data_IF_832082353114
#
_entry.id   IF_832082353114
#
_cell.length_a   1.000
_cell.length_b   1.000
_cell.length_c   1.000
_cell.angle_alpha   90.00
_cell.angle_beta   90.00
_cell.angle_gamma   90.00
#
_symmetry.space_group_name_H-M   'P 1'
#
loop_
_entity.id
_entity.type
_entity.pdbx_description
1 polymer ?
#
# COMPACT_ATOMS: atom_id res chain seq x y z
N UNK A 1 -34.92 -52.95 7.21
CA UNK A 1 -35.52 -51.37 8.32
C UNK A 1 -36.60 -51.45 6.95
N UNK A 2 -37.68 -51.04 7.66
CA UNK A 2 -39.06 -50.28 7.26
C UNK A 2 -38.70 -49.55 6.17
N UNK A 3 -39.49 -49.10 5.15
CA UNK A 3 -39.65 -48.69 4.23
C UNK A 3 -39.42 -46.82 4.63
N UNK A 4 -40.46 -47.27 5.21
CA UNK A 4 -41.15 -45.83 6.33
C UNK A 4 -39.89 -44.91 7.26
N UNK A 5 -39.15 -45.90 7.52
CA UNK A 5 -37.79 -45.12 8.45
C UNK A 5 -36.76 -45.06 7.31
N UNK A 6 -36.43 -45.97 6.34
CA UNK A 6 -35.48 -44.97 5.28
C UNK A 6 -36.06 -43.85 4.55
N UNK A 7 -36.89 -44.18 4.16
CA UNK A 7 -38.14 -41.96 3.41
C UNK A 7 -37.58 -41.19 5.04
N UNK A 8 -38.06 -41.26 6.20
CA UNK A 8 -38.03 -40.67 6.85
C UNK A 8 -36.26 -40.32 7.66
N UNK A 9 -35.35 -41.35 7.64
CA UNK A 9 -33.80 -40.89 7.10
C UNK A 9 -33.08 -39.81 6.12
N UNK A 10 -33.85 -40.05 5.15
CA UNK A 10 -33.23 -39.57 3.71
C UNK A 10 -33.39 -38.10 4.08
N UNK A 11 -35.08 -38.04 4.24
CA UNK A 11 -35.51 -36.40 4.83
C UNK A 11 -35.08 -35.83 5.67
N UNK A 12 -34.00 -36.58 6.61
CA UNK A 12 -33.09 -35.85 7.94
C UNK A 12 -32.04 -35.46 7.05
N UNK A 13 -31.26 -36.62 6.05
CA UNK A 13 -30.17 -36.35 5.90
C UNK A 13 -30.08 -35.31 4.63
N UNK A 14 -30.70 -35.09 3.87
CA UNK A 14 -31.38 -33.97 3.28
C UNK A 14 -31.84 -32.61 3.46
N UNK A 15 -31.88 -32.53 5.10
CA UNK A 15 -31.87 -31.24 5.44
C UNK A 15 -30.98 -30.55 6.43
N UNK A 16 -30.47 -32.06 7.17
CA UNK A 16 -29.01 -31.69 7.28
C UNK A 16 -28.11 -31.13 6.05
N UNK A 17 -27.93 -31.45 4.95
CA UNK A 17 -27.21 -31.30 3.96
C UNK A 17 -27.87 -30.09 3.90
N UNK A 18 -28.42 -29.74 3.28
CA UNK A 18 -29.22 -28.68 2.69
C UNK A 18 -29.00 -27.21 4.46
N UNK A 19 -28.41 -27.56 5.43
CA UNK A 19 -28.37 -26.60 6.41
C UNK A 19 -26.49 -26.31 6.01
N UNK A 20 -25.95 -27.60 6.32
CA UNK A 20 -24.54 -27.34 6.03
C UNK A 20 -24.30 -26.51 4.50
N UNK A 21 -24.85 -26.80 3.68
CA UNK A 21 -24.92 -26.04 2.22
C UNK A 21 -24.54 -24.63 2.30
N UNK A 22 -25.97 -24.15 3.07
CA UNK A 22 -26.33 -22.95 4.09
C UNK A 22 -25.30 -22.21 4.73
N UNK A 23 -24.36 -23.02 5.13
CA UNK A 23 -23.47 -22.66 6.16
C UNK A 23 -22.11 -22.93 5.26
N UNK A 24 -21.92 -23.60 4.74
CA UNK A 24 -20.49 -23.59 3.64
C UNK A 24 -20.49 -22.19 2.66
N UNK A 25 -18.97 -21.96 3.14
CA UNK A 25 -18.86 -20.55 2.46
C UNK A 25 -19.07 -20.64 0.97
N UNK A 26 -19.68 -19.91 -0.16
CA UNK A 26 -19.80 -20.29 -1.28
C UNK A 26 -18.28 -20.45 -1.76
N UNK A 27 -17.95 -21.06 -2.68
CA UNK A 27 -16.86 -21.04 -3.18
C UNK A 27 -16.30 -19.83 -3.91
N UNK A 28 -15.39 -19.38 -3.64
CA UNK A 28 -15.00 -17.90 -3.72
C UNK A 28 -14.64 -17.88 -5.29
N UNK A 29 -15.25 -17.16 -6.39
CA UNK A 29 -14.78 -17.19 -7.72
C UNK A 29 -12.98 -16.71 -7.25
N UNK A 30 -12.13 -17.17 -8.36
CA UNK A 30 -10.64 -17.12 -8.33
C UNK A 30 -11.06 -15.39 -8.82
N UNK A 31 -10.50 -14.22 -8.52
CA UNK A 31 -10.72 -12.98 -8.36
C UNK A 31 -10.02 -12.30 -10.22
N UNK A 32 -10.87 -11.80 -10.66
CA UNK A 32 -10.32 -11.37 -12.63
C UNK A 32 -9.69 -10.34 -12.42
N UNK A 33 -7.87 -10.60 -12.23
CA UNK A 33 -7.42 -9.71 -12.23
C UNK A 33 -7.75 -8.55 -13.70
N UNK A 34 -7.95 -9.08 -14.95
CA UNK A 34 -7.71 -8.45 -16.11
C UNK A 34 -8.94 -7.36 -16.23
N UNK A 35 -9.97 -7.29 -14.93
CA UNK A 35 -11.22 -5.94 -14.76
C UNK A 35 -10.59 -5.05 -14.49
N UNK A 36 -9.79 -4.53 -13.77
CA UNK A 36 -9.14 -3.24 -13.05
C UNK A 36 -7.77 -3.63 -13.25
N UNK A 37 -6.39 -2.16 -13.42
CA UNK A 37 -5.41 -2.12 -12.79
C UNK A 37 -5.58 -2.02 -11.22
N UNK A 38 -6.25 -1.44 -10.37
CA UNK A 38 -6.06 -1.50 -9.12
C UNK A 38 -6.98 -2.01 -8.62
N UNK A 39 -6.74 -2.67 -7.14
CA UNK A 39 -7.61 -3.49 -6.78
C UNK A 39 -7.30 -3.27 -4.98
N UNK A 40 -8.43 -3.30 -4.45
CA UNK A 40 -8.08 -3.87 -2.77
C UNK A 40 -8.58 -5.16 -2.19
N UNK A 41 -7.40 -5.47 -1.60
CA UNK A 41 -7.64 -7.45 -1.36
C UNK A 41 -8.48 -7.34 0.35
N UNK A 42 -9.49 -8.08 -0.01
CA UNK A 42 -10.35 -8.80 1.22
C UNK A 42 -10.19 -10.12 1.29
N UNK A 43 -9.82 -10.45 2.41
CA UNK A 43 -9.69 -12.20 2.81
C UNK A 43 -10.45 -13.22 3.06
N UNK A 44 -10.70 -13.87 2.42
CA UNK A 44 -9.40 -15.03 2.50
C UNK A 44 -8.80 -14.88 0.60
N UNK A 45 -9.83 -14.81 -0.14
CA UNK A 45 -9.37 -14.87 -1.24
C UNK A 45 -10.01 -13.68 -2.59
N UNK A 46 -10.72 -12.32 -2.04
CA UNK A 46 -11.41 -10.94 -2.89
C UNK A 46 -10.41 -10.27 -3.13
N UNK A 47 -10.24 -9.59 -4.81
CA UNK A 47 -9.96 -8.48 -5.35
C UNK A 47 -10.99 -7.45 -5.94
N UNK A 48 -10.81 -6.53 -5.21
CA UNK A 48 -12.19 -5.80 -4.84
C UNK A 48 -11.25 -4.33 -6.17
N UNK A 49 -12.11 -4.61 -7.52
CA UNK A 49 -11.87 -3.36 -8.34
C UNK A 49 -11.60 -1.78 -8.14
N UNK A 50 -10.58 -1.13 -8.20
CA UNK A 50 -10.38 0.19 -8.21
C UNK A 50 -10.37 0.86 -9.49
N UNK A 51 -11.73 1.00 -9.96
CA UNK A 51 -11.56 2.03 -11.27
C UNK A 51 -11.33 3.43 -11.29
N UNK A 52 -11.18 4.10 -9.77
CA UNK A 52 -11.38 5.46 -9.99
C UNK A 52 -9.98 5.36 -9.03
N UNK A 53 -8.89 5.42 -8.84
CA UNK A 53 -7.38 5.51 -8.17
C UNK A 53 -7.24 6.96 -7.76
N UNK A 54 -7.66 7.34 -6.01
CA UNK A 54 -6.98 8.50 -5.75
C UNK A 54 -5.65 8.77 -6.00
N UNK A 55 -5.05 9.25 -6.84
CA UNK A 55 -3.30 9.87 -7.03
C UNK A 55 -3.39 11.08 -7.24
N UNK A 56 -2.17 11.38 -6.71
CA UNK A 56 -1.53 12.69 -7.20
C UNK A 56 -0.90 12.70 -8.61
N UNK A 57 -0.89 13.65 -9.23
CA UNK A 57 0.30 13.19 -10.16
C UNK A 57 1.18 13.18 -9.81
N UNK A 58 2.51 12.73 -10.68
CA UNK A 58 3.55 12.99 -9.72
C UNK A 58 4.57 13.95 -10.20
N UNK A 59 4.59 14.80 -11.11
CA UNK A 59 5.15 15.94 -11.19
C UNK A 59 4.68 16.91 -9.92
N UNK A 60 3.61 16.67 -9.05
CA UNK A 60 2.59 17.71 -8.13
C UNK A 60 3.93 17.23 -6.83
N UNK A 61 3.97 16.00 -6.80
CA UNK A 61 5.05 15.76 -5.64
C UNK A 61 6.41 16.33 -5.47
N UNK A 62 6.57 17.29 -5.00
CA UNK A 62 7.50 18.31 -4.68
C UNK A 62 8.81 18.23 -3.20
N UNK A 63 10.06 17.96 -3.34
CA UNK A 63 10.31 18.22 -1.76
C UNK A 63 10.69 16.48 -1.56
N UNK A 64 11.03 15.62 -2.84
CA UNK A 64 11.10 14.18 -2.62
C UNK A 64 11.56 13.24 -3.77
N UNK A 65 12.14 14.07 -4.75
CA UNK A 65 12.68 13.95 -6.02
C UNK A 65 13.21 12.79 -6.34
N UNK A 66 14.41 12.80 -5.41
CA UNK A 66 15.61 11.75 -5.49
C UNK A 66 14.72 10.11 -4.92
N UNK A 67 13.96 10.11 -3.68
CA UNK A 67 12.84 9.14 -3.49
C UNK A 67 12.21 9.00 -4.91
N UNK A 68 11.47 9.89 -5.74
CA UNK A 68 10.50 9.20 -6.73
C UNK A 68 11.21 8.87 -7.75
N UNK A 69 12.44 9.12 -7.97
CA UNK A 69 13.15 9.29 -9.15
C UNK A 69 13.60 7.73 -8.68
N UNK A 70 14.19 7.30 -7.88
CA UNK A 70 14.56 5.41 -7.32
C UNK A 70 12.99 4.56 -7.60
N UNK A 71 12.31 5.55 -6.72
CA UNK A 71 11.11 4.31 -6.88
C UNK A 71 10.62 4.19 -8.59
N UNK A 72 10.79 5.42 -9.09
CA UNK A 72 9.79 5.78 -10.42
C UNK A 72 10.80 4.24 -11.38
N UNK A 73 11.99 4.43 -11.38
CA UNK A 73 13.12 3.78 -11.72
C UNK A 73 13.12 1.76 -11.87
N UNK A 74 12.98 1.81 -10.08
CA UNK A 74 12.22 0.35 -9.56
C UNK A 74 11.09 -0.30 -10.01
N UNK A 75 10.28 0.49 -10.13
CA UNK A 75 9.18 0.41 -10.69
C UNK A 75 8.61 -0.11 -12.26
N UNK A 76 9.48 0.67 -13.15
CA UNK A 76 9.39 1.07 -14.22
C UNK A 76 10.24 -0.40 -14.68
N UNK A 77 10.92 -1.09 -14.52
CA UNK A 77 12.10 -1.97 -14.46
C UNK A 77 11.35 -3.60 -14.24
N UNK A 78 10.74 -3.08 -13.18
CA UNK A 78 9.40 -4.17 -12.72
C UNK A 78 8.67 -4.29 -13.58
N UNK A 79 8.10 -3.27 -14.26
CA UNK A 79 6.78 -3.10 -15.21
C UNK A 79 7.16 -3.89 -16.36
N UNK A 80 8.39 -3.56 -17.03
CA UNK A 80 8.89 -4.30 -18.05
C UNK A 80 9.74 -5.66 -18.17
N UNK A 81 9.55 -6.02 -16.78
CA UNK A 81 9.80 -7.66 -16.15
C UNK A 81 11.37 -8.00 -16.06
N UNK A 82 12.13 -6.73 -15.29
CA UNK A 82 13.70 -7.15 -15.35
C UNK A 82 12.98 -6.83 -13.28
N UNK A 83 14.77 -7.87 -13.07
CA UNK A 83 14.43 -7.87 -11.26
C UNK A 83 14.32 -6.50 -10.71
N UNK A 84 13.67 -6.44 -9.84
CA UNK A 84 13.49 -5.06 -8.67
C UNK A 84 13.24 -5.42 -7.49
N UNK A 85 13.48 -4.29 -6.18
CA UNK A 85 13.78 -3.97 -5.06
C UNK A 85 11.95 -3.91 -4.50
N UNK A 86 12.11 -4.66 -3.59
CA UNK A 86 10.76 -4.51 -2.84
C UNK A 86 11.02 -2.65 -1.86
N UNK A 87 10.14 -2.12 -1.71
CA UNK A 87 10.51 -1.00 -1.67
C UNK A 87 9.47 -0.44 -0.18
N UNK A 88 10.34 0.30 0.84
CA UNK A 88 9.89 0.34 2.38
C UNK A 88 10.02 2.28 2.29
N UNK A 89 9.19 2.59 1.86
CA UNK A 89 9.13 4.50 1.80
C UNK A 89 8.61 4.69 3.89
N UNK A 90 9.75 5.07 4.79
CA UNK A 90 9.21 5.80 5.70
C UNK A 90 9.55 7.15 6.10
N UNK A 91 8.91 7.55 7.26
CA UNK A 91 9.17 9.27 7.38
C UNK A 91 7.80 9.92 8.27
N UNK A 92 8.00 11.23 7.65
CA UNK A 92 6.90 12.50 7.87
C UNK A 92 5.98 12.25 7.22
N UNK A 93 4.83 12.12 8.29
CA UNK A 93 3.44 12.23 7.58
C UNK A 93 2.70 12.85 6.77
N UNK A 94 2.05 13.01 5.68
CA UNK A 94 1.54 14.08 4.56
C UNK A 94 2.84 14.28 3.59
N UNK A 95 3.68 13.43 3.57
CA UNK A 95 4.80 13.76 2.53
C UNK A 95 4.49 13.05 1.16
N UNK A 96 3.60 12.59 1.43
CA UNK A 96 3.35 11.95 -0.47
C UNK A 96 4.16 10.41 -0.29
N UNK A 97 4.19 9.97 1.01
CA UNK A 97 4.36 8.15 0.76
C UNK A 97 3.73 7.52 -0.10
N UNK A 98 2.13 7.18 0.18
CA UNK A 98 1.22 6.58 -0.33
C UNK A 98 0.80 7.14 -1.89
N UNK A 99 1.03 8.52 -1.88
CA UNK A 99 0.71 8.96 -3.42
C UNK A 99 1.55 8.71 -4.07
N UNK A 100 3.03 8.58 -3.66
CA UNK A 100 4.25 8.57 -4.88
C UNK A 100 3.77 6.80 -5.51
N UNK A 101 3.59 6.30 -4.25
CA UNK A 101 3.21 4.25 -4.94
C UNK A 101 1.99 4.55 -5.84
N UNK A 102 1.34 5.14 -5.82
CA UNK A 102 0.31 5.24 -6.65
C UNK A 102 0.61 5.91 -8.23
N UNK A 103 1.62 7.27 -7.93
CA UNK A 103 1.92 8.15 -9.26
C UNK A 103 2.81 6.85 -10.08
N UNK A 104 3.43 6.39 -9.14
CA UNK A 104 4.39 5.62 -9.98
C UNK A 104 4.08 4.11 -10.84
N UNK A 105 3.01 3.93 -10.01
CA UNK A 105 2.26 2.70 -10.42
C UNK A 105 1.79 3.75 -11.91
N UNK A 106 0.94 4.33 -11.68
CA UNK A 106 0.57 4.88 -13.15
C UNK A 106 1.60 5.00 -13.72
N UNK A 107 2.23 5.60 -14.16
CA UNK A 107 3.15 6.46 -14.89
C UNK A 107 3.92 5.21 -15.49
N UNK A 108 4.59 4.03 -14.53
CA UNK A 108 4.92 2.44 -15.10
C UNK A 108 3.93 2.06 -16.11
N UNK A 109 2.70 2.18 -16.04
CA UNK A 109 1.56 1.62 -16.64
C UNK A 109 1.48 2.55 -17.73
N UNK A 110 1.99 3.84 -17.89
CA UNK A 110 1.83 5.09 -18.94
C UNK A 110 3.04 4.55 -20.00
N UNK A 111 4.19 4.22 -19.36
CA UNK A 111 5.58 4.05 -20.15
C UNK A 111 5.42 2.11 -20.93
N UNK A 112 4.46 1.81 -20.54
CA UNK A 112 4.24 0.25 -21.59
C UNK A 112 4.24 0.51 -22.81
N UNK A 113 4.63 -0.39 -23.20
CA UNK A 113 4.55 -0.59 -25.32
C UNK A 113 3.24 -1.24 -25.19
N UNK A 114 2.54 -0.91 -26.49
CA UNK A 114 1.32 -1.23 -26.77
C UNK A 114 1.53 -3.07 -27.04
N UNK A 115 0.41 -3.82 -26.61
CA UNK A 115 0.23 -5.21 -26.23
C UNK A 115 0.99 -5.27 -25.16
N UNK A 116 1.76 -4.60 -24.01
CA UNK A 116 2.19 -5.23 -22.88
C UNK A 116 1.66 -5.21 -21.71
N UNK A 117 1.15 -6.31 -21.17
CA UNK A 117 0.15 -6.45 -20.04
C UNK A 117 0.05 -5.65 -18.56
N UNK A 118 -0.57 -4.75 -18.02
CA UNK A 118 -0.39 -4.02 -17.34
C UNK A 118 0.56 -4.60 -15.90
N UNK A 119 0.92 -3.73 -15.62
CA UNK A 119 1.01 -3.92 -13.85
C UNK A 119 -0.21 -3.70 -12.72
N UNK A 120 -0.56 -4.28 -12.07
CA UNK A 120 -1.55 -4.62 -11.60
C UNK A 120 -0.99 -3.59 -9.97
N UNK A 121 -1.71 -2.98 -8.89
CA UNK A 121 -1.68 -2.61 -7.85
C UNK A 121 -3.04 -2.82 -7.18
N UNK A 122 -1.98 -3.75 -5.90
CA UNK A 122 -2.89 -4.25 -4.90
C UNK A 122 -2.70 -3.52 -3.41
N UNK A 123 -4.15 -3.15 -3.42
CA UNK A 123 -3.56 -2.19 -1.52
C UNK A 123 -4.01 -3.83 -1.04
N UNK A 124 -2.88 -3.85 -0.04
CA UNK A 124 -3.80 -4.85 1.70
C UNK A 124 -3.37 -4.12 2.38
N UNK A 125 -4.84 -4.53 4.05
CA UNK A 125 -4.59 -3.33 4.98
C UNK A 125 -3.67 -3.87 6.01
N UNK A 126 -3.17 -3.33 6.42
CA UNK A 126 -2.14 -3.85 7.59
C UNK A 126 -2.43 -5.74 8.51
N UNK A 127 -3.70 -5.31 8.80
CA UNK A 127 -4.62 -6.45 9.72
C UNK A 127 -4.71 -7.69 8.68
N UNK A 128 -4.61 -7.22 7.45
CA UNK A 128 -4.97 -8.16 6.37
C UNK A 128 -3.32 -9.10 5.94
N UNK A 129 -2.30 -9.01 6.84
CA UNK A 129 -0.95 -9.58 6.50
C UNK A 129 -1.01 -10.53 6.89
N UNK A 130 -1.66 -11.17 7.23
CA UNK A 130 -1.98 -12.90 8.06
C UNK A 130 -2.04 -13.64 6.58
N UNK A 131 -3.21 -13.37 5.39
CA UNK A 131 -3.63 -13.87 4.47
C UNK A 131 -2.76 -13.61 3.37
N UNK A 132 -1.15 -13.05 3.44
CA UNK A 132 -0.36 -12.41 2.31
C UNK A 132 0.39 -13.72 1.52
N UNK A 133 0.50 -15.07 2.16
CA UNK A 133 1.12 -15.96 1.78
C UNK A 133 0.08 -16.72 0.55
N UNK A 134 -1.25 -16.80 1.35
CA UNK A 134 -2.39 -17.49 0.17
C UNK A 134 -2.30 -16.46 -1.07
N UNK A 135 -2.22 -14.98 -0.34
CA UNK A 135 -2.61 -13.98 -1.96
C UNK A 135 -1.09 -14.13 -2.83
N UNK A 136 -0.04 -14.59 -2.27
CA UNK A 136 0.95 -14.90 -2.65
C UNK A 136 0.87 -15.85 -3.97
N UNK A 137 0.63 -16.95 -3.07
CA UNK A 137 0.17 -18.73 -4.01
C UNK A 137 -0.68 -18.20 -5.60
N UNK A 138 -1.92 -17.34 -5.16
CA UNK A 138 -2.83 -16.64 -6.56
C UNK A 138 -1.79 -15.72 -7.36
N UNK A 139 -1.35 -15.33 -6.84
CA UNK A 139 -0.50 -14.21 -7.71
C UNK A 139 0.79 -14.58 -8.44
N UNK A 140 1.09 -16.10 -8.25
CA UNK A 140 2.28 -16.75 -8.71
C UNK A 140 1.81 -17.38 -9.96
N UNK A 141 0.51 -17.65 -10.15
CA UNK A 141 0.10 -18.42 -11.29
C UNK A 141 -0.23 -17.15 -12.63
N UNK A 142 -0.41 -15.97 -12.01
CA UNK A 142 -1.06 -15.26 -12.72
C UNK A 142 -0.24 -14.40 -13.74
N UNK A 143 -0.42 -14.15 -14.87
CA UNK A 143 0.54 -13.59 -15.90
C UNK A 143 1.02 -12.06 -15.82
N UNK A 144 -0.03 -11.82 -15.01
CA UNK A 144 0.32 -10.20 -14.27
C UNK A 144 1.49 -10.00 -13.41
N UNK A 145 2.36 -9.06 -13.82
CA UNK A 145 2.75 -8.30 -12.64
C UNK A 145 2.15 -7.59 -11.52
N UNK A 146 2.61 -7.59 -10.42
CA UNK A 146 1.77 -7.20 -9.61
C UNK A 146 2.91 -6.06 -8.28
N UNK A 147 2.84 -5.11 -8.09
CA UNK A 147 2.64 -4.04 -6.86
C UNK A 147 2.09 -4.76 -5.89
N UNK A 148 2.19 -5.58 -4.99
CA UNK A 148 1.51 -5.16 -3.48
C UNK A 148 1.53 -4.24 -2.69
N UNK A 149 0.74 -3.24 -2.27
CA UNK A 149 0.79 -2.00 -1.12
C UNK A 149 0.10 -2.16 -0.10
N UNK A 150 0.77 -2.09 1.16
CA UNK A 150 0.49 -1.77 2.18
C UNK A 150 0.50 -0.26 2.63
N UNK A 151 -0.44 0.09 3.23
CA UNK A 151 -0.25 1.00 3.69
C UNK A 151 -0.03 2.32 5.27
N UNK A 152 0.38 2.99 5.35
CA UNK A 152 0.73 2.72 7.00
C UNK A 152 1.15 1.03 7.95
N UNK A 153 1.92 0.75 7.10
CA UNK A 153 2.71 -0.39 7.92
C UNK A 153 3.52 -0.64 9.22
N UNK A 154 3.14 -0.90 10.37
CA UNK A 154 4.02 -0.63 11.85
C UNK A 154 3.28 -1.90 12.35
N UNK A 155 3.99 -2.30 13.08
CA UNK A 155 3.27 -2.98 14.20
C UNK A 155 3.68 -3.19 15.43
N UNK A 156 2.47 -3.46 16.30
CA UNK A 156 2.23 -3.22 17.86
C UNK A 156 2.89 -4.48 18.88
N UNK A 157 3.16 -4.36 20.16
CA UNK A 157 3.83 -5.33 20.90
C UNK A 157 2.75 -6.14 21.12
N UNK A 158 3.19 -7.90 20.67
CA UNK A 158 2.32 -8.56 20.16
C UNK A 158 1.63 -9.15 19.10
N UNK A 159 1.83 -8.22 18.26
CA UNK A 159 1.77 -8.40 16.87
C UNK A 159 2.41 -9.38 16.28
N UNK A 160 1.41 -11.09 15.66
CA UNK A 160 2.50 -11.79 15.37
C UNK A 160 2.46 -11.57 13.81
N UNK A 161 1.87 -10.88 13.22
CA UNK A 161 2.00 -10.75 11.69
C UNK A 161 2.66 -10.29 11.06
N UNK A 162 3.84 -9.86 11.56
CA UNK A 162 5.33 -9.60 11.15
C UNK A 162 6.01 -10.83 10.71
N UNK A 163 5.62 -11.81 11.35
CA UNK A 163 6.09 -13.26 10.93
C UNK A 163 5.71 -13.68 9.59
N UNK A 164 4.30 -13.61 9.13
CA UNK A 164 3.64 -13.76 7.75
C UNK A 164 4.05 -12.50 6.53
N UNK A 165 4.87 -11.75 6.68
CA UNK A 165 5.53 -10.62 6.40
C UNK A 165 6.57 -11.18 5.97
N UNK A 166 7.81 -11.63 6.86
CA UNK A 166 9.15 -11.64 6.55
C UNK A 166 9.15 -13.19 6.02
N UNK A 167 7.85 -13.60 5.82
CA UNK A 167 8.00 -15.32 5.27
C UNK A 167 7.98 -14.85 3.72
N UNK A 168 6.70 -13.73 3.70
CA UNK A 168 6.87 -13.50 2.92
C UNK A 168 7.38 -12.93 1.74
N UNK A 169 8.17 -11.80 2.28
CA UNK A 169 9.39 -11.49 1.81
C UNK A 169 10.64 -12.01 1.62
N UNK A 170 10.85 -13.09 2.51
CA UNK A 170 12.05 -14.27 2.04
C UNK A 170 11.70 -14.99 1.60
N UNK A 171 10.70 -15.12 1.33
CA UNK A 171 10.10 -16.59 -0.16
C UNK A 171 9.91 -17.43 0.44
N UNK A 172 10.24 -18.06 1.56
CA UNK A 172 10.34 -19.63 2.73
C UNK A 172 11.28 -20.02 1.57
N UNK A 173 10.81 -21.67 1.70
CA UNK A 173 11.59 -22.70 0.27
C UNK A 173 11.16 -22.46 -0.95
N UNK A 174 10.27 -21.79 -1.13
CA UNK A 174 9.30 -21.90 -2.64
C UNK A 174 10.01 -20.83 -3.71
N UNK A 175 10.48 -19.74 -2.84
CA UNK A 175 11.04 -18.55 -3.26
C UNK A 175 9.68 -17.61 -3.63
N UNK A 176 10.32 -15.88 -3.69
CA UNK A 176 9.20 -15.24 -3.93
C UNK A 176 8.52 -15.10 -5.37
N UNK A 177 7.62 -14.97 -5.68
CA UNK A 177 7.13 -15.19 -7.05
C UNK A 177 7.46 -13.77 -7.57
N UNK A 178 8.49 -14.52 -8.75
CA UNK A 178 9.02 -13.06 -9.67
C UNK A 178 8.30 -11.99 -10.32
N UNK A 179 7.12 -12.45 -10.18
CA UNK A 179 5.96 -11.60 -10.76
C UNK A 179 4.87 -10.36 -9.16
N UNK A 180 6.06 -10.60 -8.72
CA UNK A 180 5.25 -10.42 -7.67
C UNK A 180 6.00 -9.17 -6.51
N UNK A 181 5.72 -7.86 -6.29
CA UNK A 181 6.67 -7.05 -5.59
C UNK A 181 6.15 -6.15 -4.71
N UNK A 182 7.10 -6.26 -3.52
CA UNK A 182 5.84 -5.60 -2.06
C UNK A 182 6.66 -4.27 -2.06
N UNK A 183 5.69 -3.34 -1.65
CA UNK A 183 5.73 -1.64 -1.20
C UNK A 183 4.76 -1.31 0.17
N UNK A 184 5.80 -1.35 0.98
CA UNK A 184 5.52 -0.31 2.28
C UNK A 184 5.68 0.97 2.72
N UNK A 185 4.39 1.42 2.98
CA UNK A 185 4.93 3.13 4.02
C UNK A 185 4.75 2.32 5.72
N UNK A 186 5.39 3.84 6.05
CA UNK A 186 5.59 3.39 7.42
C UNK A 186 5.71 4.81 8.03
N UNK A 187 5.36 5.41 9.20
CA UNK A 187 5.57 6.26 9.58
C UNK A 187 6.62 6.24 10.40
N UNK A 188 7.00 5.05 10.79
CA UNK A 188 7.82 4.54 11.26
C UNK A 188 9.46 4.51 10.65
N UNK A 189 10.58 4.88 11.06
CA UNK A 189 11.97 3.82 10.20
C UNK A 189 11.98 2.32 10.55
N UNK A 190 11.33 1.98 11.41
CA UNK A 190 11.79 0.42 11.54
C UNK A 190 10.10 0.26 11.95
N UNK A 191 9.94 -1.04 11.18
CA UNK A 191 8.57 -1.30 11.29
C UNK A 191 7.98 -1.86 12.88
N UNK A 192 9.17 -2.41 13.41
CA UNK A 192 9.21 -2.46 15.37
C UNK A 192 9.37 -2.02 16.24
N UNK A 193 8.43 -1.72 17.45
CA UNK A 193 9.00 -0.83 18.14
C UNK A 193 10.29 -1.13 18.70
N UNK A 194 11.30 -0.15 19.47
CA UNK A 194 12.61 -0.86 20.05
C UNK A 194 12.24 -1.35 20.96
N UNK A 195 11.03 -1.32 22.47
CA UNK A 195 11.06 -1.86 22.99
C UNK A 195 10.61 -3.22 23.27
N UNK A 196 10.50 -3.75 22.11
CA UNK A 196 9.62 -5.02 21.38
C UNK A 196 11.54 -5.77 21.34
N UNK A 197 12.08 -4.91 20.64
CA UNK A 197 13.35 -5.67 20.21
C UNK A 197 14.04 -5.97 21.28
N UNK A 198 14.10 -4.57 22.21
CA UNK A 198 14.77 -4.83 23.43
C UNK A 198 14.17 -5.67 24.36
N UNK A 199 12.59 -6.23 24.84
CA UNK A 199 12.62 -6.92 25.66
C UNK A 199 12.53 -8.77 25.30
N UNK A 200 12.48 -9.17 24.25
CA UNK A 200 12.76 -10.53 24.15
C UNK A 200 14.44 -10.19 23.84
N UNK A 201 15.12 -9.36 24.10
CA UNK A 201 16.46 -9.67 24.51
C UNK A 201 17.14 -10.14 25.88
N UNK A 202 15.92 -9.78 26.76
CA UNK A 202 15.85 -9.79 28.58
C UNK A 202 15.38 -11.08 28.63
N UNK A 203 14.62 -12.22 27.75
CA UNK A 203 13.88 -13.59 27.94
C UNK A 203 14.35 -14.28 27.14
N UNK A 204 14.91 -14.09 25.97
CA UNK A 204 15.52 -15.44 25.05
C UNK A 204 16.66 -15.85 25.68
N UNK A 205 16.87 -16.87 25.50
CA UNK A 205 18.30 -17.75 25.57
C UNK A 205 19.47 -17.25 24.79
N UNK A 206 19.42 -16.65 23.86
CA UNK A 206 19.87 -15.74 23.41
C UNK A 206 19.82 -14.38 22.07
N UNK A 207 20.19 -13.64 23.23
CA UNK A 207 19.51 -12.05 23.14
C UNK A 207 20.03 -11.22 21.52
N UNK A 208 20.93 -11.44 21.21
CA UNK A 208 21.50 -11.02 20.00
C UNK A 208 20.80 -11.55 18.94
N UNK A 209 20.22 -12.94 18.61
CA UNK A 209 20.35 -13.50 17.75
C UNK A 209 18.73 -13.14 17.56
N UNK A 210 18.03 -13.14 18.55
CA UNK A 210 16.29 -12.31 18.76
C UNK A 210 15.95 -10.81 18.16
N UNK A 211 17.30 -9.86 17.98
CA UNK A 211 16.81 -8.67 17.85
C UNK A 211 17.52 -8.71 16.87
N UNK A 212 18.73 -9.26 16.09
CA UNK A 212 18.90 -9.30 14.72
C UNK A 212 17.70 -9.99 13.83
N UNK A 213 16.87 -10.57 14.14
CA UNK A 213 15.90 -11.65 13.51
C UNK A 213 14.89 -10.09 13.16
N UNK A 214 14.78 -9.20 14.01
CA UNK A 214 13.81 -8.19 13.96
C UNK A 214 13.70 -7.10 13.28
N UNK A 215 15.31 -6.95 13.49
CA UNK A 215 15.33 -5.81 12.58
C UNK A 215 15.75 -6.50 10.76
N UNK A 216 15.93 -7.68 11.01
CA UNK A 216 15.69 -8.34 9.69
C UNK A 216 14.78 -8.13 8.62
N UNK A 217 13.99 -7.93 9.21
CA UNK A 217 12.36 -7.52 8.83
C UNK A 217 12.41 -6.25 7.47
N UNK A 218 13.41 -5.38 8.26
CA UNK A 218 13.42 -4.02 7.56
C UNK A 218 14.75 -4.00 6.22
N UNK A 219 15.40 -4.98 6.56
CA UNK A 219 16.75 -5.19 5.56
C UNK A 219 16.14 -6.15 4.32
N UNK A 220 15.02 -6.63 4.70
CA UNK A 220 14.38 -7.29 3.16
C UNK A 220 13.74 -6.39 2.62
N UNK A 221 13.88 -4.80 2.48
CA UNK A 221 13.61 -4.24 1.79
C UNK A 221 14.56 -3.69 0.99
N UNK A 222 15.27 -4.15 -0.35
CA UNK A 222 15.99 -3.85 -0.89
C UNK A 222 16.14 -1.97 -1.29
N UNK A 223 15.19 -1.10 -1.62
CA UNK A 223 14.95 0.25 -1.11
C UNK A 223 14.44 1.08 0.08
N UNK A 224 14.90 1.78 0.89
CA UNK A 224 14.46 2.04 2.08
C UNK A 224 14.72 3.37 1.82
N UNK A 225 13.47 3.93 1.52
CA UNK A 225 13.42 5.20 0.91
C UNK A 225 13.03 6.61 2.49
N UNK A 226 13.62 6.91 2.61
CA UNK A 226 13.08 8.15 4.06
C UNK A 226 13.11 9.75 3.16
N UNK A 227 11.37 10.08 3.93
CA UNK A 227 10.74 10.99 3.60
C UNK A 227 10.86 12.25 4.79
N UNK A 228 11.33 13.38 4.66
CA UNK A 228 11.45 14.25 5.72
C UNK A 228 10.73 15.46 5.88
N UNK A 229 10.82 16.20 7.39
CA UNK A 229 9.60 17.41 7.09
C UNK A 229 10.10 18.26 5.71
N UNK A 230 9.34 18.95 5.31
CA UNK A 230 9.39 19.61 4.16
C UNK A 230 9.91 21.15 4.63
N UNK A 231 10.56 21.58 3.94
CA UNK A 231 11.07 23.52 4.22
C UNK A 231 9.58 24.36 4.24
N UNK A 232 10.17 25.40 4.00
CA UNK A 232 8.92 26.45 3.99
C UNK A 232 8.89 26.49 2.70
N UNK A 233 9.45 26.77 1.70
CA UNK A 233 9.95 26.43 -0.14
C UNK A 233 9.41 25.45 -0.67
N UNK A 234 9.52 24.17 -0.13
CA UNK A 234 9.21 23.00 -0.71
C UNK A 234 7.47 23.22 -0.43
N UNK A 235 6.75 23.39 0.53
CA UNK A 235 5.54 23.95 1.66
C UNK A 235 4.81 25.03 -0.17
N UNK A 236 5.54 26.07 -0.47
CA UNK A 236 4.73 27.17 -1.09
C UNK A 236 5.12 26.46 -2.89
N UNK A 237 6.54 25.98 -2.98
CA UNK A 237 6.32 25.09 -4.23
C UNK A 237 5.47 23.96 -4.19
N UNK A 238 4.55 23.44 -3.59
CA UNK A 238 4.05 22.30 -3.51
C UNK A 238 2.18 23.47 -3.74
N UNK A 239 2.00 24.05 -3.05
CA UNK A 239 0.97 25.10 -3.18
C UNK A 239 0.91 25.54 -4.59
N UNK A 240 2.43 26.20 -4.83
CA UNK A 240 2.08 27.12 -6.39
C UNK A 240 1.75 25.68 -7.84
N UNK A 241 2.42 24.62 -7.28
CA UNK A 241 2.26 23.53 -7.98
C UNK A 241 0.39 22.97 -8.15
N UNK A 242 -0.34 22.78 -7.05
CA UNK A 242 -1.28 22.66 -7.14
C UNK A 242 -2.39 23.51 -7.70
N UNK A 243 -2.04 25.30 -7.30
CA UNK A 243 -2.74 26.14 -8.66
C UNK A 243 -2.08 26.41 -9.92
N UNK A 244 -1.03 26.11 -10.30
CA UNK A 244 -1.20 25.91 -11.49
C UNK A 244 -1.58 24.40 -12.17
N UNK A 245 -1.83 23.32 -11.31
CA UNK A 245 -2.63 22.76 -11.89
C UNK A 245 -4.07 22.61 -12.26
N UNK A 246 -4.47 23.41 -11.59
CA UNK A 246 -6.23 23.84 -11.35
C UNK A 246 -6.38 25.47 -11.76
N UNK A 247 -5.04 25.82 -12.41
CA UNK A 247 -5.67 27.02 -12.99
C UNK A 247 -6.31 28.09 -12.44
N UNK A 248 -5.63 28.27 -10.65
CA UNK A 248 -6.42 29.00 -10.06
C UNK A 248 -5.37 30.26 -9.85
N UNK A 249 -5.74 31.40 -10.26
CA UNK A 249 -4.78 32.86 -9.80
C UNK A 249 -5.69 33.28 -8.89
N UNK A 250 -4.04 33.77 -8.12
CA UNK A 250 -3.63 34.54 -6.85
C UNK A 250 -3.14 35.07 -6.82
N UNK A 251 -2.73 36.73 -6.06
CA UNK A 251 -2.39 37.20 -5.75
C UNK A 251 -1.26 36.72 -4.91
N UNK A 252 0.71 36.86 -5.50
CA UNK A 252 1.65 35.64 -4.87
C UNK A 252 1.66 36.14 -3.68
N UNK A 253 1.60 37.65 -3.11
CA UNK A 253 1.73 38.24 -1.74
C UNK A 253 0.53 37.81 -0.80
N UNK A 254 -0.60 37.78 -1.40
CA UNK A 254 -1.90 37.44 -0.39
C UNK A 254 -1.47 35.81 -0.40
N UNK A 255 -1.24 35.22 -1.37
CA UNK A 255 -1.01 33.47 -1.30
C UNK A 255 -0.39 33.31 -0.57
N UNK A 256 1.60 33.73 -0.50
CA UNK A 256 2.21 33.53 0.54
C UNK A 256 2.02 33.58 1.75
N UNK A 257 1.05 34.91 2.36
CA UNK A 257 0.84 35.13 3.83
C UNK A 257 -0.12 33.97 4.47
N UNK A 258 -1.26 33.78 3.78
CA UNK A 258 -2.21 32.94 3.80
C UNK A 258 -2.01 31.70 4.05
N UNK A 259 -1.06 30.92 3.09
CA UNK A 259 -0.49 29.82 2.84
C UNK A 259 0.60 29.77 4.68
N UNK A 260 0.96 30.52 5.05
CA UNK A 260 1.53 30.65 5.91
C UNK A 260 1.31 30.83 7.04
N UNK A 261 0.20 31.46 7.09
CA UNK A 261 -0.82 31.37 8.27
C UNK A 261 -1.71 30.20 8.48
N UNK A 262 -2.07 29.51 7.53
CA UNK A 262 -2.69 28.49 7.62
C UNK A 262 -1.57 27.58 8.23
N UNK A 263 -0.61 27.03 7.52
CA UNK A 263 0.20 25.92 8.05
C UNK A 263 0.78 26.43 9.72
N UNK A 264 0.92 27.81 9.45
CA UNK A 264 0.95 27.55 11.58
C UNK A 264 -0.26 27.52 12.09
N UNK A 265 -1.06 27.63 11.62
CA UNK A 265 -2.78 27.21 12.64
C UNK A 265 -2.62 25.75 12.67
N UNK A 266 -2.33 25.24 11.24
CA UNK A 266 -2.07 23.61 11.65
C UNK A 266 -0.85 22.77 12.21
N UNK A 267 -0.02 24.22 12.48
CA UNK A 267 1.34 23.37 13.30
C UNK A 267 2.28 22.35 12.48
N UNK A 268 2.19 22.24 10.97
CA UNK A 268 2.75 21.60 10.20
C UNK A 268 2.98 22.21 8.93
N UNK A 269 3.62 21.98 8.11
CA UNK A 269 3.92 21.89 6.77
C UNK A 269 4.52 20.16 6.03
N UNK A 270 3.46 20.10 5.33
CA UNK A 270 3.69 18.89 4.28
C UNK A 270 2.90 19.14 3.17
N UNK A 271 2.67 18.21 1.91
CA UNK A 271 2.11 18.23 0.59
C UNK A 271 0.34 18.13 1.03
N UNK A 272 0.01 17.10 2.03
CA UNK A 272 -1.12 16.94 2.75
C UNK A 272 -1.74 18.41 3.48
N UNK A 273 -1.09 19.28 4.35
CA UNK A 273 -1.93 20.60 4.57
C UNK A 273 -1.51 21.25 3.35
N UNK A 274 -0.70 21.60 2.71
CA UNK A 274 -0.78 22.25 1.45
C UNK A 274 -2.07 22.23 0.24
N UNK A 275 -2.32 20.56 0.06
CA UNK A 275 -3.72 20.77 -0.70
C UNK A 275 -5.00 20.95 0.12
N UNK A 276 -4.83 20.74 1.49
CA UNK A 276 -5.85 21.20 2.07
C UNK A 276 -5.98 22.70 2.27
N UNK A 277 -4.70 23.57 1.93
CA UNK A 277 -5.04 25.10 1.80
C UNK A 277 -5.66 25.36 0.51
N UNK A 278 -5.13 24.69 -0.14
CA UNK A 278 -5.90 24.59 -1.86
C UNK A 278 -6.93 24.38 -1.75
N UNK A 279 -7.65 23.58 -1.42
CA UNK A 279 -9.27 22.85 -1.30
C UNK A 279 -10.02 24.07 -0.61
N UNK A 280 -9.52 24.50 0.65
CA UNK A 280 -9.76 25.66 1.34
C UNK A 280 -10.24 27.15 0.30
N UNK A 281 -8.70 27.43 0.04
CA UNK A 281 -8.71 28.50 -1.30
C UNK A 281 -9.73 28.51 -2.25
N UNK A 282 -9.90 27.21 -2.66
CA UNK A 282 -11.00 26.59 -3.83
C UNK A 282 -11.85 27.21 -3.66
N UNK A 283 -12.29 26.48 -2.14
CA UNK A 283 -13.55 26.40 -1.86
C UNK A 283 -14.32 28.43 -1.54
N UNK A 284 -13.32 29.31 -1.04
CA UNK A 284 -13.40 30.98 -1.03
C UNK A 284 -13.82 31.30 -2.56
N UNK A 285 -12.99 30.80 -3.09
CA UNK A 285 -12.91 31.68 -4.50
C UNK A 285 -14.65 30.58 -5.45
N UNK A 286 -15.00 29.60 -5.14
CA UNK A 286 -16.08 29.24 -5.91
C UNK A 286 -15.75 28.22 -6.67
N UNK A 287 -14.10 28.04 -6.82
CA UNK A 287 -13.50 27.05 -7.75
C UNK A 287 -13.93 25.34 -7.26
N UNK A 288 -14.15 24.54 -8.73
CA UNK A 288 -14.02 23.12 -8.37
C UNK A 288 -12.56 22.84 -8.94
N UNK A 289 -12.07 22.02 -7.96
CA UNK A 289 -10.78 21.20 -8.22
C UNK A 289 -11.11 19.58 -9.19
N UNK A 290 -11.11 19.74 -10.22
CA UNK A 290 -10.90 18.41 -11.25
C UNK A 290 -9.38 17.69 -11.05
#
# INVERSE_FOLDING_TARGET
>A
MDGAAIAGLERLLERIATSLERLAPQPVEAPDLSSADCFVFEPPARLNPVPHVNRVDIGLLKGIDRSRDILSENTARFAAGFPANNALLWGARGMGKSSLVKAVHAEANASLGEGALPLKLIEIHREDIEALPGLMGFLKASPFRTLLFCDDLSFDAGDASYKSLKAALDGGVEGRPENVLFYATSNRRHLLPRDMIENESSTAINPAEAVEEKVSLSDRFGLWLGFHKCSQDDYLAMIDGYLAAHAIEVDPAELRRDALEWSTTRGSRSGRVAFQFVQDLAGRLGRTLT
#
